data_IF_035165321892
#
_entry.id   IF_035165321892
#
_cell.length_a   1.000
_cell.length_b   1.000
_cell.length_c   1.000
_cell.angle_alpha   90.00
_cell.angle_beta   90.00
_cell.angle_gamma   90.00
#
_symmetry.space_group_name_H-M   'P 1'
#
loop_
_entity.id
_entity.type
_entity.pdbx_description
1 polymer ?
#
# COMPACT_ATOMS: atom_id res chain seq x y z
N UNK A 1 11.06 21.59 -6.85
CA UNK A 1 11.32 20.10 -6.42
C UNK A 1 11.32 19.84 -5.04
N UNK A 2 11.37 20.81 -3.89
CA UNK A 2 11.39 19.97 -2.55
C UNK A 2 10.31 18.76 -2.28
N UNK A 3 9.08 19.31 -2.31
CA UNK A 3 8.23 19.08 -2.28
C UNK A 3 7.64 17.99 -3.08
N UNK A 4 7.45 16.47 -2.35
CA UNK A 4 7.30 15.57 -3.36
C UNK A 4 6.47 14.88 -2.54
N UNK A 5 5.67 13.56 -3.63
CA UNK A 5 4.27 12.96 -2.57
C UNK A 5 4.84 11.40 -2.41
N UNK A 6 4.02 11.80 -0.92
CA UNK A 6 4.61 9.85 -0.90
C UNK A 6 2.80 9.11 -0.37
N UNK A 7 2.43 8.27 -1.19
CA UNK A 7 1.20 7.74 -1.72
C UNK A 7 1.09 6.64 -1.00
N UNK A 8 -0.30 6.29 -0.56
CA UNK A 8 -0.69 5.45 0.56
C UNK A 8 -1.90 4.37 -0.36
N UNK A 9 -1.17 3.34 -0.91
CA UNK A 9 -1.90 2.47 -2.05
C UNK A 9 -3.42 2.16 -1.32
N UNK A 10 -3.18 1.97 0.24
CA UNK A 10 -4.81 1.72 1.04
C UNK A 10 -5.49 2.98 0.26
N UNK A 11 -5.00 3.77 0.70
CA UNK A 11 -5.92 5.14 0.79
C UNK A 11 -6.76 5.66 -0.89
N UNK A 12 -5.70 5.19 -1.74
CA UNK A 12 -5.69 5.31 -3.31
C UNK A 12 -7.25 4.85 -3.35
N UNK A 13 -6.91 3.31 -3.02
CA UNK A 13 -7.45 2.06 -3.64
C UNK A 13 -9.17 2.09 -2.85
N UNK A 14 -9.05 2.54 -1.71
CA UNK A 14 -10.37 2.80 -1.10
C UNK A 14 -11.13 3.55 -1.80
N UNK A 15 -11.05 4.38 -2.21
CA UNK A 15 -11.97 5.26 -3.00
C UNK A 15 -11.79 4.97 -4.69
N UNK A 16 -13.34 4.12 -5.04
CA UNK A 16 -13.47 3.28 -5.95
C UNK A 16 -13.10 4.20 -7.65
N UNK A 17 -12.97 5.40 -7.69
CA UNK A 17 -13.10 6.01 -8.47
C UNK A 17 -11.88 6.06 -8.57
N UNK A 18 -10.74 5.98 -8.01
CA UNK A 18 -8.89 6.38 -8.55
C UNK A 18 -8.51 4.62 -9.21
N UNK A 19 -7.68 4.52 -9.85
CA UNK A 19 -6.85 3.78 -10.49
C UNK A 19 -5.15 3.63 -9.79
N UNK A 20 -5.11 2.96 -8.94
CA UNK A 20 -4.11 3.33 -8.06
C UNK A 20 -2.99 2.87 -8.78
N UNK A 21 -2.94 1.48 -9.70
CA UNK A 21 -1.51 1.61 -10.92
C UNK A 21 -1.36 2.40 -11.30
N UNK A 22 -2.14 3.42 -12.15
CA UNK A 22 -1.93 4.80 -12.85
C UNK A 22 -1.43 5.77 -12.10
N UNK A 23 -1.86 6.05 -10.66
CA UNK A 23 -1.71 6.73 -9.94
C UNK A 23 -0.19 7.02 -9.36
N UNK A 24 -0.15 5.53 -9.41
CA UNK A 24 1.74 5.21 -9.49
C UNK A 24 2.58 5.51 -10.38
N UNK A 25 1.93 5.03 -11.71
CA UNK A 25 2.63 5.00 -12.71
C UNK A 25 3.07 6.85 -13.17
N UNK A 26 1.82 7.36 -13.19
CA UNK A 26 2.03 8.72 -13.40
C UNK A 26 3.12 9.33 -12.44
N UNK A 27 3.31 9.12 -10.78
CA UNK A 27 4.12 10.11 -9.58
C UNK A 27 5.14 9.38 -10.67
N UNK A 28 5.52 8.33 -10.23
CA UNK A 28 7.19 7.72 -10.82
C UNK A 28 7.50 8.26 -12.09
N UNK A 29 6.81 8.11 -12.91
CA UNK A 29 7.21 8.72 -14.89
C UNK A 29 7.40 9.86 -14.40
N UNK A 30 6.84 11.22 -13.34
CA UNK A 30 7.20 12.47 -13.33
C UNK A 30 7.81 12.53 -12.20
N UNK A 31 8.55 11.91 -11.53
CA UNK A 31 9.72 11.52 -10.61
C UNK A 31 9.43 12.38 -9.50
N UNK A 32 8.04 12.45 -9.12
CA UNK A 32 7.44 13.24 -7.85
C UNK A 32 7.15 12.09 -6.34
N UNK A 33 7.56 10.77 -7.09
CA UNK A 33 7.40 10.02 -5.12
C UNK A 33 8.69 10.03 -4.89
N UNK A 34 8.60 9.73 -3.29
CA UNK A 34 9.74 9.81 -2.14
C UNK A 34 9.08 8.24 -1.50
N UNK A 35 8.31 7.78 -1.60
CA UNK A 35 8.07 6.24 -1.06
C UNK A 35 6.83 6.05 -1.08
N UNK A 36 6.32 5.16 -0.37
CA UNK A 36 5.28 4.43 -1.01
C UNK A 36 4.29 3.69 0.25
N UNK A 37 3.60 4.36 1.00
CA UNK A 37 3.02 3.43 2.16
C UNK A 37 2.24 2.51 1.79
N UNK A 38 2.23 1.10 2.54
CA UNK A 38 1.66 -0.33 2.00
C UNK A 38 0.38 -0.06 3.35
N UNK A 39 -0.68 -0.31 3.39
CA UNK A 39 -1.55 0.12 4.23
C UNK A 39 -2.83 -1.13 3.38
N UNK A 40 -3.62 -1.69 4.31
CA UNK A 40 -5.13 -2.28 3.94
C UNK A 40 -5.99 -1.36 4.38
N UNK A 41 -7.38 -1.41 3.32
CA UNK A 41 -8.15 -0.70 3.48
C UNK A 41 -9.75 -1.17 3.24
N UNK A 42 -10.44 -0.91 3.25
CA UNK A 42 -12.26 -1.28 3.48
C UNK A 42 -12.49 -0.16 2.52
N UNK A 43 -12.90 -0.59 0.87
CA UNK A 43 -13.60 0.54 0.42
C UNK A 43 -14.71 1.52 0.22
N UNK A 44 -14.59 2.70 0.10
CA UNK A 44 -16.02 3.26 -0.19
C UNK A 44 -17.10 2.49 -0.96
N UNK A 45 -18.49 2.62 0.03
CA UNK A 45 -19.68 2.27 -1.28
C UNK A 45 -20.68 3.79 -0.71
N UNK A 46 -21.79 3.18 -1.63
CA UNK A 46 -23.05 4.18 -1.37
C UNK A 46 -23.23 3.78 -0.03
N UNK A 47 -23.14 2.94 0.92
CA UNK A 47 -23.61 2.54 2.12
C UNK A 47 -22.93 2.36 3.05
N UNK A 48 -21.69 2.51 3.14
CA UNK A 48 -20.47 2.26 3.48
C UNK A 48 -19.14 3.59 3.45
N UNK A 49 -18.80 4.22 4.68
CA UNK A 49 -17.73 4.96 4.54
C UNK A 49 -16.33 4.74 4.28
N UNK A 50 -16.11 3.67 4.14
CA UNK A 50 -14.55 3.18 4.10
C UNK A 50 -14.22 2.86 5.29
N UNK A 51 -13.26 1.86 5.64
CA UNK A 51 -12.34 1.49 6.70
C UNK A 51 -10.77 1.86 6.18
N UNK A 52 -10.16 3.02 7.04
CA UNK A 52 -8.83 3.46 6.56
C UNK A 52 -7.69 2.98 7.74
N UNK A 53 -8.13 2.45 8.69
CA UNK A 53 -7.28 1.90 9.99
C UNK A 53 -7.95 0.38 10.39
N UNK A 54 -6.60 -0.09 11.04
CA UNK A 54 -6.80 -1.22 11.81
C UNK A 54 -7.48 -1.89 10.80
N UNK A 55 -7.33 -2.46 9.35
CA UNK A 55 -8.09 -3.35 8.38
C UNK A 55 -6.14 -4.06 8.60
N UNK A 56 -6.35 -5.72 8.91
CA UNK A 56 -5.59 -6.51 8.73
C UNK A 56 -5.62 -6.50 7.25
N UNK A 57 -3.75 -7.00 7.19
CA UNK A 57 -3.30 -7.36 5.59
C UNK A 57 -3.72 -8.31 5.19
N UNK A 58 -4.52 -8.21 4.07
CA UNK A 58 -5.33 -9.14 3.29
C UNK A 58 -6.25 -9.36 3.60
N UNK A 59 -7.02 -8.54 4.51
CA UNK A 59 -8.45 -8.55 5.06
C UNK A 59 -9.53 -7.14 4.07
N UNK A 60 -8.57 -6.69 3.26
CA UNK A 60 -8.80 -5.05 2.50
C UNK A 60 -8.96 -5.20 1.28
N UNK A 61 -9.15 -4.14 0.38
CA UNK A 61 -9.23 -4.28 -0.88
C UNK A 61 -8.04 -3.88 -1.84
N UNK A 62 -6.83 -3.93 -1.27
CA UNK A 62 -5.71 -3.26 -2.08
C UNK A 62 -5.26 -4.76 -2.64
N UNK A 63 -5.25 -4.89 -3.74
CA UNK A 63 -4.46 -6.15 -4.63
C UNK A 63 -2.91 -5.72 -4.98
N UNK A 64 -1.87 -6.48 -3.46
CA UNK A 64 -0.41 -6.20 -3.52
C UNK A 64 -0.23 -6.53 -4.57
N UNK A 65 0.21 -8.25 -4.87
CA UNK A 65 0.31 -8.78 -5.81
C UNK A 65 0.63 -7.92 -6.96
N UNK A 66 -0.64 -6.95 -7.36
CA UNK A 66 -0.67 -6.25 -8.83
C UNK A 66 0.05 -4.94 -8.57
N UNK A 67 -0.02 -4.32 -7.49
CA UNK A 67 0.84 -2.96 -7.03
C UNK A 67 2.21 -3.67 -7.86
N UNK A 68 2.47 -4.51 -6.45
CA UNK A 68 4.30 -4.62 -6.86
C UNK A 68 4.74 -5.18 -7.66
N UNK A 69 3.57 -5.46 -9.09
CA UNK A 69 4.26 -6.15 -10.33
C UNK A 69 3.95 -4.51 -11.82
N UNK A 70 2.89 -3.34 -11.07
CA UNK A 70 3.44 -2.54 -11.56
C UNK A 70 4.64 -1.92 -10.98
N UNK A 71 4.57 -1.98 -9.74
CA UNK A 71 5.94 -1.21 -9.25
C UNK A 71 7.30 -1.37 -10.12
N UNK A 72 7.25 -3.12 -10.34
CA UNK A 72 8.66 -3.64 -11.17
C UNK A 72 8.82 -3.42 -12.71
N UNK A 73 7.48 -3.29 -13.00
CA UNK A 73 7.52 -2.79 -14.40
C UNK A 73 8.17 -1.63 -14.68
N UNK A 74 7.77 -0.61 -12.99
CA UNK A 74 8.11 1.05 -13.67
C UNK A 74 9.90 1.16 -13.05
N UNK A 75 10.42 0.06 -12.29
CA UNK A 75 11.84 -0.10 -12.19
C UNK A 75 12.09 0.77 -11.24
N UNK A 76 10.83 1.10 -9.74
CA UNK A 76 10.54 1.31 -8.65
C UNK A 76 11.64 0.77 -7.60
N UNK A 77 12.59 2.10 -7.13
CA UNK A 77 13.93 1.67 -6.35
C UNK A 77 13.84 2.74 -5.20
N UNK A 78 12.65 3.12 -4.76
CA UNK A 78 12.21 4.00 -3.62
C UNK A 78 12.12 3.01 -2.50
N UNK A 79 11.72 3.88 -1.18
CA UNK A 79 11.52 2.69 -0.28
C UNK A 79 10.10 2.77 0.12
N UNK A 80 9.43 1.71 0.82
CA UNK A 80 8.17 1.12 1.51
C UNK A 80 8.45 1.90 2.99
N UNK A 81 7.00 2.04 3.63
CA UNK A 81 6.97 2.15 5.04
C UNK A 81 5.40 1.14 5.02
N UNK A 82 5.02 0.29 5.88
CA UNK A 82 4.28 -0.47 6.35
C UNK A 82 3.69 0.40 7.22
N UNK A 83 2.14 0.64 6.77
CA UNK A 83 1.44 1.64 7.98
C UNK A 83 0.83 0.32 8.70
N UNK A 84 0.24 0.92 9.98
CA UNK A 84 0.03 -0.42 10.45
C UNK A 84 -0.72 0.03 12.62
N UNK A 85 -1.59 -0.22 13.06
CA UNK A 85 -1.62 -0.05 14.52
C UNK A 85 -1.45 -1.05 15.26
N UNK A 86 -0.48 -0.96 16.33
CA UNK A 86 -0.30 -2.16 16.90
C UNK A 86 -0.59 -1.58 18.68
N UNK A 87 -1.55 -0.77 18.50
CA UNK A 87 -1.73 0.38 20.30
C UNK A 87 -2.74 -1.22 20.59
N UNK A 88 -3.35 -1.23 20.67
CA UNK A 88 -3.99 -2.53 20.98
C UNK A 88 -3.04 -4.15 21.35
N UNK A 89 -2.44 -4.13 20.58
CA UNK A 89 -1.56 -5.22 20.47
C UNK A 89 -0.99 -5.82 21.95
N UNK A 90 -0.90 -7.10 22.37
CA UNK A 90 -0.07 -7.67 23.67
C UNK A 90 0.73 -7.98 22.85
N UNK A 91 1.39 -8.23 21.53
CA UNK A 91 2.72 -8.06 21.42
C UNK A 91 3.34 -7.52 19.66
N UNK A 92 3.08 -5.95 19.97
CA UNK A 92 3.07 -4.95 19.03
C UNK A 92 4.42 -5.68 17.93
N UNK A 93 5.66 -5.92 18.82
CA UNK A 93 6.80 -6.14 17.45
C UNK A 93 6.50 -7.79 16.64
N UNK A 94 5.99 -7.75 17.43
CA UNK A 94 5.64 -9.51 16.78
C UNK A 94 4.84 -9.78 15.40
N UNK A 95 3.61 -8.62 15.73
CA UNK A 95 2.89 -8.44 14.66
C UNK A 95 3.43 -7.29 13.95
N UNK A 96 4.17 -6.73 13.70
CA UNK A 96 5.08 -5.92 12.69
C UNK A 96 5.76 -6.76 11.96
N UNK A 97 6.50 -7.70 12.45
CA UNK A 97 7.47 -8.70 11.79
C UNK A 97 6.73 -9.36 10.84
N UNK A 98 5.28 -10.25 11.96
CA UNK A 98 4.56 -11.21 10.39
C UNK A 98 3.82 -10.17 9.72
N UNK A 99 3.60 -8.89 9.58
CA UNK A 99 3.18 -7.72 8.61
C UNK A 99 4.18 -8.12 7.67
N UNK A 100 5.79 -7.66 7.98
CA UNK A 100 6.75 -7.43 7.03
C UNK A 100 6.65 -8.58 6.34
N UNK A 101 6.70 -10.35 6.48
CA UNK A 101 6.90 -11.47 5.98
C UNK A 101 5.88 -11.77 5.45
N UNK A 102 4.45 -11.41 5.61
CA UNK A 102 3.67 -11.28 5.34
C UNK A 102 3.56 -10.27 3.55
N UNK A 103 3.80 -8.93 3.70
CA UNK A 103 4.38 -8.17 2.61
C UNK A 103 5.33 -8.52 1.65
N UNK A 104 6.59 -8.72 2.42
CA UNK A 104 7.67 -9.73 1.26
C UNK A 104 6.82 -10.62 0.37
N UNK A 105 6.04 -11.86 1.14
CA UNK A 105 5.45 -12.73 0.25
C UNK A 105 4.84 -11.93 -1.24
N UNK A 106 3.81 -10.66 -0.41
CA UNK A 106 3.28 -10.34 -1.72
C UNK A 106 4.00 -9.97 -2.91
N UNK A 107 5.61 -9.11 -2.45
CA UNK A 107 6.39 -8.91 -3.16
C UNK A 107 6.91 -10.02 -4.29
N UNK A 108 6.81 -11.20 -3.44
CA UNK A 108 7.37 -12.62 -4.52
C UNK A 108 6.74 -12.49 -5.28
N UNK A 109 4.82 -12.76 -5.16
CA UNK A 109 3.62 -13.24 -5.65
C UNK A 109 3.77 -12.06 -7.08
N UNK A 110 4.43 -10.72 -6.65
CA UNK A 110 4.29 -9.51 -7.80
C UNK A 110 5.14 -9.54 -8.66
N UNK A 111 6.56 -10.61 -8.45
CA UNK A 111 7.75 -10.39 -9.11
C UNK A 111 8.13 -9.44 -8.86
N UNK A 112 8.34 -8.83 -7.66
CA UNK A 112 9.03 -7.34 -7.32
C UNK A 112 10.44 -7.54 -6.76
N UNK A 113 10.31 -8.68 -5.88
CA UNK A 113 11.87 -9.73 -5.23
C UNK A 113 11.84 -10.80 -5.81
#
# INVERSE_FOLDING_TARGET
PWLKVYPDVGNLTAWPENDTLKELELGIKNGEITGIHLKDTLAVTDSFPGKFKEVPFGEGCVDFPKVFAKLKELNYKGPFLIEMWTEKSDNPIEEVKKAKEWMLGKMREGGFI
#
